data_IF_846508265734
#
_entry.id   IF_846508265734
#
_cell.length_a   1.000
_cell.length_b   1.000
_cell.length_c   1.000
_cell.angle_alpha   90.00
_cell.angle_beta   90.00
_cell.angle_gamma   90.00
#
_symmetry.space_group_name_H-M   'P 1'
#
loop_
_entity.id
_entity.type
_entity.pdbx_description
1 polymer ?
#
# COMPACT_ATOMS: atom_id res chain seq x y z
N UNK A 1 19.93 13.97 -8.22
CA UNK A 1 19.05 14.40 -6.81
C UNK A 1 17.98 14.02 -6.95
N UNK A 2 17.20 13.23 -6.61
CA UNK A 2 15.58 12.45 -6.84
C UNK A 2 14.96 13.64 -5.90
N UNK A 3 13.84 15.00 -6.35
CA UNK A 3 12.93 15.23 -6.03
C UNK A 3 12.64 14.62 -4.62
N UNK A 4 12.57 14.97 -3.39
CA UNK A 4 11.72 14.81 -2.67
C UNK A 4 10.38 14.22 -2.77
N UNK A 5 9.83 13.33 -1.88
CA UNK A 5 8.28 13.30 -2.41
C UNK A 5 7.31 14.25 -1.84
N UNK A 6 7.69 14.99 -0.93
CA UNK A 6 6.63 16.34 -0.28
C UNK A 6 7.09 17.22 -1.77
N UNK A 7 8.59 17.22 -2.02
CA UNK A 7 8.36 18.18 -3.44
C UNK A 7 7.39 17.85 -4.56
N UNK A 8 7.29 16.55 -4.94
CA UNK A 8 6.81 16.29 -6.08
C UNK A 8 4.90 16.72 -5.18
N UNK A 9 4.89 16.36 -4.05
CA UNK A 9 3.31 16.22 -3.52
C UNK A 9 3.12 17.98 -3.61
N UNK A 10 4.07 18.94 -3.24
CA UNK A 10 3.79 20.59 -3.33
C UNK A 10 3.76 21.03 -4.39
N UNK A 11 4.37 20.63 -5.42
CA UNK A 11 4.60 21.20 -7.04
C UNK A 11 3.04 20.52 -7.48
N UNK A 12 2.38 19.48 -7.78
CA UNK A 12 1.41 18.71 -7.74
C UNK A 12 -0.28 19.26 -7.51
N UNK A 13 -0.04 20.14 -5.51
CA UNK A 13 -0.80 20.64 -5.29
C UNK A 13 -1.02 22.09 -5.07
N UNK A 14 0.33 23.01 -5.89
CA UNK A 14 0.24 23.80 -6.02
C UNK A 14 -0.44 24.41 -8.10
N UNK A 15 -0.44 23.22 -8.50
CA UNK A 15 -0.95 23.23 -9.98
C UNK A 15 -2.26 22.73 -9.88
N UNK A 16 -3.01 22.54 -9.20
CA UNK A 16 -4.31 22.51 -8.57
C UNK A 16 -5.26 24.13 -8.39
N UNK A 17 -6.41 24.28 -8.44
CA UNK A 17 -7.08 25.37 -8.51
C UNK A 17 -7.12 25.50 -6.87
N UNK A 18 -8.06 26.45 -6.56
CA UNK A 18 -7.87 26.83 -5.05
C UNK A 18 -9.71 25.90 -4.58
N UNK A 19 -10.20 25.85 -5.27
CA UNK A 19 -11.31 25.45 -5.65
C UNK A 19 -11.57 22.98 -5.24
N UNK A 20 -10.29 23.19 -6.42
CA UNK A 20 -9.66 21.24 -6.54
C UNK A 20 -9.09 20.98 -5.21
N UNK A 21 -8.17 22.68 -4.65
CA UNK A 21 -7.32 22.00 -3.51
C UNK A 21 -8.24 21.65 -2.36
N UNK A 22 -9.68 22.50 -2.41
CA UNK A 22 -10.75 22.47 -1.09
C UNK A 22 -11.55 21.11 -0.95
N UNK A 23 -11.82 20.83 -2.35
CA UNK A 23 -11.98 19.63 -2.36
C UNK A 23 -10.96 18.40 -2.38
N UNK A 24 -10.18 18.41 -2.80
CA UNK A 24 -9.29 17.83 -1.95
C UNK A 24 -8.81 17.46 -0.17
N UNK A 25 -8.79 18.10 -0.41
CA UNK A 25 -8.42 19.06 1.45
C UNK A 25 -10.17 18.48 2.12
N UNK A 26 -10.98 18.23 1.57
CA UNK A 26 -12.54 17.87 1.96
C UNK A 26 -12.65 16.04 2.08
N UNK A 27 -12.29 15.77 0.46
CA UNK A 27 -11.83 14.97 0.37
C UNK A 27 -11.02 13.58 1.39
N UNK A 28 -9.51 14.28 1.34
CA UNK A 28 -8.46 13.53 2.18
C UNK A 28 -9.16 13.82 3.60
N UNK A 29 -9.74 15.06 4.21
CA UNK A 29 -9.96 15.20 5.76
C UNK A 29 -11.49 14.28 5.65
N UNK A 30 -12.42 13.77 4.77
CA UNK A 30 -13.76 12.94 4.82
C UNK A 30 -12.76 11.56 4.99
N UNK A 31 -12.43 11.10 4.26
CA UNK A 31 -12.21 9.67 4.00
C UNK A 31 -10.63 9.27 5.07
N UNK A 32 -10.27 10.32 5.58
CA UNK A 32 -9.01 9.77 6.57
C UNK A 32 -10.00 9.92 8.22
N UNK A 33 -10.97 10.82 8.30
CA UNK A 33 -11.53 10.98 9.10
C UNK A 33 -12.85 9.90 9.32
N UNK A 34 -12.87 9.31 7.97
CA UNK A 34 -13.70 7.68 8.05
C UNK A 34 -13.23 6.28 8.20
N UNK A 35 -12.27 6.96 7.95
CA UNK A 35 -11.36 5.42 7.71
C UNK A 35 -10.82 5.32 8.73
N UNK A 36 -11.28 4.36 9.59
CA UNK A 36 -10.18 4.23 11.14
C UNK A 36 -8.87 4.12 11.07
N UNK A 37 -9.04 5.04 11.82
CA UNK A 37 -6.57 4.81 11.82
C UNK A 37 -6.41 3.26 12.17
N UNK A 38 -6.97 2.76 12.90
CA UNK A 38 -7.22 1.50 13.36
C UNK A 38 -7.03 0.40 11.55
N UNK A 39 -7.40 0.67 10.20
CA UNK A 39 -7.50 -0.42 9.40
C UNK A 39 -5.77 -0.12 9.04
N UNK A 40 -4.94 0.76 9.53
CA UNK A 40 -4.01 1.15 8.59
C UNK A 40 -2.83 0.71 9.88
N UNK A 41 -2.47 -0.23 9.84
CA UNK A 41 -1.20 -0.23 11.02
C UNK A 41 0.05 0.23 10.45
N UNK A 42 0.16 1.54 11.07
CA UNK A 42 1.87 2.46 10.59
C UNK A 42 2.73 2.29 11.95
N UNK A 43 2.72 0.86 12.64
CA UNK A 43 3.19 0.52 13.48
C UNK A 43 4.75 0.13 12.95
N UNK A 44 5.69 0.34 12.98
CA UNK A 44 7.07 -0.57 12.80
C UNK A 44 7.99 -1.26 13.44
N UNK A 45 6.56 -2.65 13.67
CA UNK A 45 6.72 -3.74 14.43
C UNK A 45 5.59 -4.58 13.68
N UNK A 46 6.24 -5.57 13.00
CA UNK A 46 5.54 -6.80 12.43
C UNK A 46 5.04 -7.64 13.32
N UNK A 47 3.72 -8.03 13.19
CA UNK A 47 2.62 -8.46 13.83
C UNK A 47 3.33 -9.89 13.36
N UNK A 48 2.30 -11.06 14.03
CA UNK A 48 2.39 -12.48 14.08
C UNK A 48 1.34 -12.77 12.80
N UNK A 49 0.49 -11.59 12.53
CA UNK A 49 -0.54 -11.66 11.56
C UNK A 49 0.33 -11.36 9.86
N UNK A 50 1.17 -10.69 9.94
CA UNK A 50 1.91 -10.33 8.82
C UNK A 50 2.68 -11.52 8.44
N UNK A 51 3.53 -12.15 9.58
CA UNK A 51 4.72 -13.35 9.18
C UNK A 51 3.43 -14.44 8.35
N UNK A 52 1.85 -14.55 8.95
CA UNK A 52 1.37 -15.78 8.57
C UNK A 52 0.66 -15.32 7.04
N UNK A 53 0.32 -13.97 6.64
CA UNK A 53 0.04 -13.07 5.45
C UNK A 53 1.32 -13.62 4.57
N UNK A 54 2.49 -13.09 5.03
CA UNK A 54 3.49 -13.54 3.74
C UNK A 54 3.65 -14.68 3.48
N UNK A 55 3.65 -16.04 4.63
CA UNK A 55 3.93 -17.44 4.43
C UNK A 55 2.17 -17.73 3.23
N UNK A 56 1.48 -17.40 3.47
CA UNK A 56 0.73 -17.66 2.85
C UNK A 56 0.26 -17.27 1.32
N UNK A 57 1.08 -16.29 1.11
CA UNK A 57 1.42 -15.43 -0.27
C UNK A 57 2.63 -16.31 -0.87
N UNK A 58 3.55 -16.36 0.03
CA UNK A 58 4.83 -17.21 -0.25
C UNK A 58 4.35 -18.32 -1.25
N UNK A 59 3.71 -19.33 -0.19
CA UNK A 59 3.19 -20.46 -1.07
C UNK A 59 2.17 -20.34 -2.15
N UNK A 60 1.40 -19.74 -2.33
CA UNK A 60 0.39 -19.29 -3.50
C UNK A 60 1.29 -19.10 -4.44
N UNK A 61 2.35 -18.14 -4.54
CA UNK A 61 3.25 -17.75 -5.42
C UNK A 61 4.14 -19.07 -5.71
N UNK A 62 4.66 -19.68 -4.88
CA UNK A 62 5.17 -20.61 -4.87
C UNK A 62 3.97 -21.73 -5.80
N UNK A 63 2.77 -21.97 -5.75
CA UNK A 63 2.25 -22.94 -6.29
C UNK A 63 1.58 -22.11 -7.79
N UNK A 64 1.53 -21.08 -8.17
CA UNK A 64 2.04 -20.31 -9.60
C UNK A 64 3.01 -20.78 -9.93
N UNK A 65 4.14 -20.40 -9.32
CA UNK A 65 5.34 -20.63 -10.14
C UNK A 65 5.76 -22.41 -10.74
N UNK A 66 5.27 -23.53 -9.86
CA UNK A 66 5.79 -24.10 -9.84
C UNK A 66 4.19 -25.18 -9.90
N UNK A 67 2.94 -25.67 -10.19
CA UNK A 67 2.41 -25.73 -10.37
C UNK A 67 2.34 -27.45 -10.67
N UNK A 68 2.44 -28.09 -9.91
CA UNK A 68 2.55 -29.08 -9.67
C UNK A 68 3.07 -30.35 -10.08
N UNK A 69 4.58 -30.87 -10.02
CA UNK A 69 4.77 -31.92 -10.42
C UNK A 69 5.69 -32.25 -11.94
N UNK A 70 6.92 -31.88 -11.96
CA UNK A 70 7.74 -32.60 -12.50
C UNK A 70 8.14 -33.48 -12.16
N UNK A 71 7.30 -34.53 -12.57
CA UNK A 71 7.74 -35.94 -11.90
C UNK A 71 9.92 -36.23 -11.91
N UNK A 72 10.10 -36.29 -10.79
CA UNK A 72 11.32 -36.71 -10.64
C UNK A 72 11.60 -38.11 -11.21
N UNK A 73 11.51 -38.26 -12.48
CA UNK A 73 12.07 -39.40 -13.55
C UNK A 73 13.38 -39.61 -13.16
N UNK A 74 13.52 -41.00 -12.30
CA UNK A 74 14.56 -41.81 -12.24
C UNK A 74 16.08 -41.18 -12.71
#
# INVERSE_FOLDING_TARGET
MSPSIQEIYAKALLTLSPFERLQLVTLILNNLTQQDAAVVDDSDTWTDQDQLDLSAYSLQYAATVCPDGEEIAE
#
